data_IF_136425751506
#
_entry.id   IF_136425751506
#
_cell.length_a   1.000
_cell.length_b   1.000
_cell.length_c   1.000
_cell.angle_alpha   90.00
_cell.angle_beta   90.00
_cell.angle_gamma   90.00
#
_symmetry.space_group_name_H-M   'P 1'
#
loop_
_entity.id
_entity.type
_entity.pdbx_description
1 polymer ?
#
# COMPACT_ATOMS: atom_id res chain seq x y z
N UNK A 1 53.50 -23.93 -17.49
CA UNK A 1 52.30 -24.22 -15.78
C UNK A 1 52.61 -22.72 -15.24
N UNK A 2 53.69 -22.13 -15.19
CA UNK A 2 53.86 -20.97 -13.87
C UNK A 2 52.87 -19.73 -14.84
N UNK A 3 52.85 -19.33 -16.18
CA UNK A 3 52.19 -18.35 -16.58
C UNK A 3 50.66 -18.37 -16.45
N UNK A 4 49.68 -19.09 -16.54
CA UNK A 4 48.63 -19.73 -16.52
C UNK A 4 47.93 -19.25 -15.28
N UNK A 5 49.07 -19.92 -13.84
CA UNK A 5 48.43 -19.71 -12.42
C UNK A 5 48.60 -18.01 -12.24
N UNK A 6 49.71 -17.42 -12.78
CA UNK A 6 49.64 -16.30 -12.56
C UNK A 6 48.71 -15.31 -13.44
N UNK A 7 48.43 -15.65 -14.43
CA UNK A 7 47.22 -15.09 -14.91
C UNK A 7 45.36 -15.39 -14.58
N UNK A 8 45.41 -16.42 -13.69
CA UNK A 8 44.37 -17.03 -12.81
C UNK A 8 44.17 -15.88 -11.69
N UNK A 9 45.86 -15.62 -10.63
CA UNK A 9 46.14 -14.72 -9.63
C UNK A 9 45.91 -12.94 -10.12
N UNK A 10 45.79 -12.94 -11.32
CA UNK A 10 45.61 -11.39 -11.90
C UNK A 10 43.79 -11.22 -11.94
N UNK A 11 43.56 -12.25 -12.41
CA UNK A 11 41.78 -12.31 -12.43
C UNK A 11 41.14 -11.83 -10.92
N UNK A 12 41.72 -13.23 -10.10
CA UNK A 12 41.11 -13.35 -8.51
C UNK A 12 41.11 -11.94 -8.28
N UNK A 13 42.46 -11.25 -8.48
CA UNK A 13 42.34 -10.05 -8.10
C UNK A 13 41.79 -8.91 -8.30
N UNK A 14 41.28 -8.99 -9.96
CA UNK A 14 40.65 -8.15 -10.86
C UNK A 14 39.35 -8.17 -10.15
N UNK A 15 38.82 -9.50 -9.81
CA UNK A 15 37.36 -9.73 -9.16
C UNK A 15 37.16 -8.95 -8.23
N UNK A 16 38.07 -9.16 -6.97
CA UNK A 16 38.07 -8.66 -5.91
C UNK A 16 37.91 -7.45 -5.68
N UNK A 17 38.60 -6.69 -6.62
CA UNK A 17 38.72 -4.97 -6.92
C UNK A 17 37.60 -4.40 -7.05
N UNK A 18 36.57 -5.36 -8.11
CA UNK A 18 35.60 -5.06 -8.77
C UNK A 18 34.37 -5.56 -7.68
N UNK A 19 34.52 -6.52 -7.00
CA UNK A 19 33.51 -6.55 -5.87
C UNK A 19 33.61 -5.49 -4.61
N UNK A 20 34.97 -5.06 -4.67
CA UNK A 20 34.78 -4.13 -3.65
C UNK A 20 34.56 -2.55 -4.36
N UNK A 21 34.62 -2.34 -5.19
CA UNK A 21 33.87 -1.15 -5.85
C UNK A 21 32.52 -1.36 -5.85
N UNK A 22 32.19 -2.52 -6.27
CA UNK A 22 30.55 -2.57 -6.83
C UNK A 22 29.76 -2.35 -5.21
N UNK A 23 30.40 -2.63 -3.94
CA UNK A 23 30.37 -2.49 -2.31
C UNK A 23 30.19 -1.14 -2.16
N UNK A 24 30.85 -0.27 -2.47
CA UNK A 24 31.22 0.93 -2.52
C UNK A 24 29.91 2.17 -3.29
N UNK A 25 30.01 1.77 -4.47
CA UNK A 25 28.99 1.87 -5.18
C UNK A 25 27.45 1.80 -4.46
N UNK A 26 27.46 0.82 -4.06
CA UNK A 26 25.69 0.53 -3.46
C UNK A 26 25.35 1.28 -2.36
N UNK A 27 26.87 1.52 -1.67
CA UNK A 27 26.90 2.35 -0.74
C UNK A 27 26.66 3.80 -0.60
N UNK A 28 26.87 4.07 -1.90
CA UNK A 28 27.21 5.75 -2.69
C UNK A 28 25.52 5.82 -3.42
N UNK A 29 25.17 4.67 -3.90
CA UNK A 29 23.68 4.87 -4.67
C UNK A 29 22.54 4.97 -3.23
N UNK A 30 22.88 4.36 -2.44
CA UNK A 30 21.39 4.01 -1.54
C UNK A 30 21.40 5.08 -0.30
N UNK A 31 22.90 5.92 -0.22
CA UNK A 31 23.36 7.09 0.23
C UNK A 31 22.44 8.60 -0.49
N UNK A 32 22.56 8.54 -1.79
CA UNK A 32 22.20 9.37 -2.55
C UNK A 32 20.85 9.14 -2.62
N UNK A 33 20.19 7.89 -2.70
CA UNK A 33 18.90 8.44 -3.02
C UNK A 33 18.01 8.52 -1.71
N UNK A 34 18.48 8.59 -0.84
CA UNK A 34 17.91 8.83 0.79
C UNK A 34 17.89 10.41 1.04
N UNK A 35 19.56 10.81 0.26
CA UNK A 35 19.37 12.35 0.47
C UNK A 35 18.34 13.13 -0.30
N UNK A 36 18.19 12.41 -1.85
CA UNK A 36 17.50 12.95 -2.92
C UNK A 36 15.56 12.79 -2.18
N UNK A 37 15.56 11.77 -1.51
CA UNK A 37 14.22 11.22 -1.55
C UNK A 37 14.05 12.68 -0.19
N UNK A 38 14.77 13.41 1.07
CA UNK A 38 14.79 13.72 1.79
C UNK A 38 14.67 15.30 1.54
N UNK A 39 15.49 15.63 0.28
CA UNK A 39 15.49 16.78 -0.10
C UNK A 39 13.82 16.51 -1.57
N UNK A 40 13.41 16.13 -1.98
CA UNK A 40 12.24 16.08 -2.63
C UNK A 40 11.23 16.02 -1.86
N UNK A 41 10.93 15.37 -0.61
CA UNK A 41 9.64 15.63 0.39
C UNK A 41 9.78 16.87 0.78
N UNK A 42 11.05 17.47 1.24
CA UNK A 42 11.46 19.05 1.72
C UNK A 42 11.07 19.76 0.45
N UNK A 43 11.26 19.63 -0.53
CA UNK A 43 10.46 20.59 -1.99
C UNK A 43 8.64 20.73 -1.82
N UNK A 44 8.56 19.08 -1.52
CA UNK A 44 7.42 18.80 -1.94
C UNK A 44 6.45 19.44 -0.61
N UNK A 45 6.71 19.71 0.59
CA UNK A 45 6.33 20.05 2.20
C UNK A 45 6.54 22.07 1.83
N UNK A 46 7.88 22.60 1.12
CA UNK A 46 7.78 24.18 0.71
C UNK A 46 6.88 24.14 -0.47
N UNK A 47 6.52 23.61 -1.03
CA UNK A 47 5.30 23.79 -2.45
C UNK A 47 3.70 23.49 -1.59
N UNK A 48 3.55 22.73 -1.20
CA UNK A 48 2.12 22.82 -0.07
C UNK A 48 2.07 23.78 0.70
N UNK A 49 2.70 24.61 1.34
CA UNK A 49 3.16 26.10 1.72
C UNK A 49 2.68 27.20 1.15
N UNK A 50 3.85 26.85 -0.14
CA UNK A 50 3.58 28.35 -0.89
C UNK A 50 2.30 28.05 -2.16
N UNK A 51 1.70 27.22 -2.35
CA UNK A 51 0.71 26.35 -2.80
C UNK A 51 -0.29 27.51 -3.26
N UNK A 52 -0.72 28.16 -1.98
CA UNK A 52 -1.80 29.59 -1.86
C UNK A 52 -0.40 30.77 -2.12
N UNK A 53 0.11 31.18 -3.52
CA UNK A 53 0.76 32.06 -4.27
C UNK A 53 0.12 33.56 -4.14
N UNK A 54 0.75 34.59 -3.25
CA UNK A 54 -0.34 35.79 -2.90
C UNK A 54 -0.27 36.16 -1.50
N UNK A 55 -0.76 37.56 -1.48
CA UNK A 55 -1.02 37.99 0.02
C UNK A 55 -2.37 36.91 0.92
N UNK A 56 -2.01 35.74 1.55
CA UNK A 56 -3.23 35.40 2.05
C UNK A 56 -3.37 36.29 3.45
N UNK A 57 -5.10 36.76 3.24
CA UNK A 57 -5.71 37.32 4.41
C UNK A 57 -6.11 35.78 5.20
N UNK A 58 -6.54 36.84 6.69
CA UNK A 58 -7.05 35.60 7.45
C UNK A 58 -7.94 35.35 7.47
N UNK A 59 -9.07 35.37 6.80
CA UNK A 59 -10.50 35.14 6.19
C UNK A 59 -10.53 33.86 5.52
N UNK A 60 -9.67 34.56 4.20
CA UNK A 60 -9.18 33.11 3.00
C UNK A 60 -8.17 32.02 3.36
N UNK A 61 -7.61 32.41 4.74
CA UNK A 61 -6.86 31.03 5.75
C UNK A 61 -8.00 30.27 6.16
N UNK A 62 -8.64 31.19 6.85
CA UNK A 62 -10.03 30.15 7.53
C UNK A 62 -11.19 29.27 6.16
N UNK A 63 -10.91 29.87 5.82
CA UNK A 63 -11.93 29.12 4.44
C UNK A 63 -11.44 27.90 4.15
N UNK A 64 -10.32 27.89 3.52
CA UNK A 64 -9.54 26.98 3.05
C UNK A 64 -8.86 26.19 4.00
N UNK A 65 -9.37 26.14 5.54
CA UNK A 65 -9.02 25.13 6.66
C UNK A 65 -10.77 24.54 6.38
N UNK A 66 -11.62 25.48 6.35
CA UNK A 66 -12.86 24.95 6.40
C UNK A 66 -13.33 24.13 5.14
N UNK A 67 -12.82 24.25 4.30
CA UNK A 67 -13.00 23.34 3.01
C UNK A 67 -12.39 22.28 3.23
N UNK A 68 -10.99 22.12 3.84
CA UNK A 68 -10.61 20.94 3.73
C UNK A 68 -10.84 20.15 4.33
N UNK A 69 -11.86 21.03 5.88
CA UNK A 69 -12.23 19.91 6.94
C UNK A 69 -13.68 19.08 6.14
N UNK A 70 -14.29 19.94 5.46
CA UNK A 70 -15.55 19.65 4.45
C UNK A 70 -15.18 18.37 3.89
N UNK A 71 -14.25 18.90 2.84
CA UNK A 71 -13.62 17.54 2.07
C UNK A 71 -13.15 16.13 2.61
N UNK A 72 -12.50 16.18 3.40
CA UNK A 72 -12.03 15.35 4.44
C UNK A 72 -13.22 14.81 5.47
N UNK A 73 -14.51 15.30 5.39
CA UNK A 73 -15.73 14.86 6.24
C UNK A 73 -16.11 13.93 5.33
N UNK A 74 -16.82 14.47 3.89
CA UNK A 74 -17.35 14.06 2.72
C UNK A 74 -16.29 12.51 2.20
N UNK A 75 -14.94 12.51 1.98
CA UNK A 75 -14.18 11.49 2.21
C UNK A 75 -14.31 9.85 3.06
N UNK A 76 -14.75 10.59 4.02
CA UNK A 76 -15.00 9.55 5.07
C UNK A 76 -16.16 8.78 4.94
N UNK A 77 -17.08 10.05 4.89
CA UNK A 77 -18.78 9.35 4.50
C UNK A 77 -18.93 8.57 3.60
N UNK A 78 -18.24 9.17 2.46
CA UNK A 78 -18.26 8.28 1.26
C UNK A 78 -17.25 6.59 1.40
N UNK A 79 -16.71 6.31 2.07
CA UNK A 79 -15.73 5.30 2.71
C UNK A 79 -16.85 4.59 3.62
N UNK A 80 -17.58 5.27 4.36
CA UNK A 80 -18.17 4.70 5.33
C UNK A 80 -19.73 3.97 4.31
N UNK A 81 -20.09 4.69 3.51
CA UNK A 81 -21.37 4.63 2.93
C UNK A 81 -21.31 3.58 2.30
N UNK A 82 -20.26 3.61 1.17
CA UNK A 82 -19.84 1.75 0.51
C UNK A 82 -20.35 0.76 1.53
N UNK A 83 -20.38 0.50 3.05
CA UNK A 83 -20.85 -0.22 3.66
C UNK A 83 -22.32 -0.57 3.95
N UNK A 84 -22.63 0.69 3.60
CA UNK A 84 -24.49 0.17 4.21
C UNK A 84 -25.05 -0.31 2.84
N UNK A 85 -24.70 0.08 1.91
CA UNK A 85 -25.91 -0.27 0.73
C UNK A 85 -25.37 -2.10 0.21
N UNK A 86 -24.34 -2.46 1.23
CA UNK A 86 -23.98 -4.06 1.09
C UNK A 86 -25.45 -4.80 1.78
N UNK A 87 -26.12 -4.47 2.19
CA UNK A 87 -27.73 -4.89 2.93
C UNK A 87 -28.35 -5.65 1.73
N UNK A 88 -28.34 -5.41 0.33
CA UNK A 88 -29.05 -6.53 -0.51
C UNK A 88 -28.99 -7.76 -1.12
N UNK A 89 -27.57 -8.11 -0.23
CA UNK A 89 -27.23 -9.83 -0.51
C UNK A 89 -27.01 -10.39 1.15
N UNK A 90 -27.26 -10.28 1.70
CA UNK A 90 -27.54 -11.37 2.90
C UNK A 90 -28.34 -12.49 2.40
N UNK A 91 -27.65 -12.92 1.18
CA UNK A 91 -28.47 -14.48 0.54
C UNK A 91 -28.43 -14.93 2.12
N UNK A 92 -30.00 -15.27 1.81
CA UNK A 92 -31.29 -15.79 3.18
C UNK A 92 -30.12 -17.05 3.42
N UNK A 93 -29.62 -17.02 4.86
CA UNK A 93 -28.81 -18.19 4.65
C UNK A 93 -29.43 -19.68 4.96
N UNK A 94 -29.18 -20.11 3.55
CA UNK A 94 -29.46 -21.49 3.29
C UNK A 94 -29.32 -22.96 3.81
N UNK A 95 -30.22 -23.86 4.18
CA UNK A 95 -29.57 -25.56 4.89
C UNK A 95 -28.44 -25.77 4.19
N UNK A 96 -27.24 -25.97 4.65
CA UNK A 96 -26.36 -27.32 3.42
C UNK A 96 -27.18 -28.53 3.24
N UNK A 97 -27.92 -29.30 3.73
CA UNK A 97 -28.48 -30.36 3.32
C UNK A 97 -29.27 -29.69 2.08
N UNK A 98 -30.49 -29.25 2.88
CA UNK A 98 -31.86 -29.53 1.63
C UNK A 98 -31.65 -27.69 0.60
N UNK A 99 -30.70 -27.10 0.68
CA UNK A 99 -30.76 -25.43 0.32
C UNK A 99 -31.97 -24.71 0.70
N UNK A 100 -32.81 -24.95 1.37
CA UNK A 100 -33.93 -24.11 1.73
C UNK A 100 -33.03 -23.28 2.99
N UNK A 101 -33.82 -22.10 2.59
CA UNK A 101 -33.90 -20.85 3.92
C UNK A 101 -34.64 -21.36 5.17
N UNK A 102 -34.61 -20.93 6.39
CA UNK A 102 -35.45 -20.78 7.24
C UNK A 102 -34.87 -21.69 8.55
N UNK A 103 -33.81 -22.93 8.31
CA UNK A 103 -32.94 -23.68 9.13
C UNK A 103 -31.99 -23.93 8.92
N UNK A 104 -30.91 -24.63 9.62
CA UNK A 104 -29.70 -25.27 9.24
C UNK A 104 -29.42 -26.48 9.06
N UNK A 105 -28.36 -26.84 9.07
CA UNK A 105 -28.26 -28.58 8.48
C UNK A 105 -28.32 -29.72 9.76
N UNK A 106 -28.75 -29.02 11.06
CA UNK A 106 -28.50 -30.13 12.78
C UNK A 106 -29.85 -29.85 12.80
N UNK A 107 -30.98 -29.29 12.30
CA UNK A 107 -32.81 -29.43 12.23
C UNK A 107 -32.88 -29.77 10.90
N UNK A 108 -32.64 -29.99 10.11
CA UNK A 108 -32.86 -30.46 8.69
C UNK A 108 -33.58 -31.77 8.58
N UNK A 109 -34.38 -32.15 8.45
CA UNK A 109 -35.32 -33.20 8.08
C UNK A 109 -35.47 -33.83 7.30
N UNK A 110 -34.93 -33.76 5.93
CA UNK A 110 -34.38 -34.14 4.73
C UNK A 110 -34.00 -35.57 4.76
N UNK A 111 -32.93 -35.67 5.65
CA UNK A 111 -32.41 -37.10 6.25
C UNK A 111 -33.70 -38.44 6.98
N UNK A 112 -34.45 -37.85 6.87
CA UNK A 112 -35.79 -38.59 7.88
C UNK A 112 -36.53 -39.54 6.87
N UNK A 113 -36.56 -39.10 5.69
CA UNK A 113 -37.33 -39.58 4.37
C UNK A 113 -37.49 -40.61 3.83
N UNK A 114 -36.20 -41.83 4.19
CA UNK A 114 -35.55 -43.05 3.09
C UNK A 114 -35.51 -44.17 4.46
N UNK A 115 -36.40 -44.63 5.23
CA UNK A 115 -36.50 -45.97 5.62
C UNK A 115 -38.20 -46.52 6.11
N UNK A 116 -38.71 -46.91 4.87
CA UNK A 116 -39.77 -47.82 4.58
C UNK A 116 -39.91 -48.30 3.30
#
# INVERSE_FOLDING_TARGET
>A
PASIIEAINQLTKGAEVMMLSAELMRDRITSLERANEAASARKQRKKKRIQQSGVLTKGAGEDLLAQREADQQIAREQRQGGDQSGLSRQALARCKKCKEPGHNSRTCKFDTIEVT
#
